data_IF_269673311454
#
_entry.id   IF_269673311454
#
_cell.length_a   1.000
_cell.length_b   1.000
_cell.length_c   1.000
_cell.angle_alpha   90.00
_cell.angle_beta   90.00
_cell.angle_gamma   90.00
#
_symmetry.space_group_name_H-M   'P 1'
#
loop_
_entity.id
_entity.type
_entity.pdbx_description
1 polymer ?
#
# COMPACT_ATOMS: atom_id res chain seq x y z
N UNK A 1 -19.72 13.43 -6.25
CA UNK A 1 -19.49 14.17 -5.11
C UNK A 1 -18.80 12.80 -4.24
N UNK A 2 -17.26 12.84 -4.62
CA UNK A 2 -16.60 11.82 -3.64
C UNK A 2 -16.63 12.66 -2.32
N UNK A 3 -16.69 12.04 -0.99
CA UNK A 3 -17.01 12.05 0.73
C UNK A 3 -15.26 12.65 0.89
N UNK A 4 -15.98 14.18 0.87
CA UNK A 4 -14.57 15.64 1.44
C UNK A 4 -14.46 14.85 2.81
N UNK A 5 -14.62 13.89 3.45
CA UNK A 5 -14.79 13.31 4.97
C UNK A 5 -13.96 11.91 4.75
N UNK A 6 -13.70 11.62 3.99
CA UNK A 6 -12.74 9.99 4.19
C UNK A 6 -11.55 10.26 3.87
N UNK A 7 -10.43 10.18 4.73
CA UNK A 7 -9.20 10.66 4.63
C UNK A 7 -8.34 9.60 3.57
N UNK A 8 -9.22 8.62 3.78
CA UNK A 8 -8.35 7.26 2.50
C UNK A 8 -8.13 6.81 3.80
N UNK A 9 -6.83 5.25 3.11
CA UNK A 9 -6.02 4.95 4.61
C UNK A 9 -5.11 5.69 4.80
N UNK A 10 -4.21 5.68 5.93
CA UNK A 10 -3.31 6.18 6.02
C UNK A 10 -2.21 5.67 5.76
N UNK A 11 -2.10 4.65 5.03
CA UNK A 11 -1.04 3.89 4.21
C UNK A 11 -0.96 3.56 2.80
N UNK A 12 -0.75 4.65 1.79
CA UNK A 12 -1.72 3.45 0.12
C UNK A 12 -0.87 2.54 -0.20
N UNK A 13 -1.88 1.81 -0.43
CA UNK A 13 -1.14 0.09 -0.88
C UNK A 13 -1.19 0.41 -2.29
N UNK A 14 -2.33 1.07 -2.94
CA UNK A 14 -2.38 1.14 -4.36
C UNK A 14 -1.28 1.58 -5.23
N UNK A 15 -0.55 1.29 -6.36
CA UNK A 15 0.26 1.36 -7.23
C UNK A 15 0.13 3.44 -7.58
N UNK A 16 1.04 3.90 -7.09
CA UNK A 16 1.11 5.47 -7.23
C UNK A 16 2.34 6.17 -8.20
N UNK A 17 1.40 7.15 -9.10
CA UNK A 17 2.76 7.61 -10.01
C UNK A 17 2.79 9.01 -9.84
N UNK A 18 3.77 10.08 -10.23
CA UNK A 18 4.08 11.01 -10.14
C UNK A 18 3.19 11.66 -11.85
N UNK A 19 2.54 10.88 -12.46
CA UNK A 19 1.95 11.03 -13.83
C UNK A 19 2.94 10.94 -14.72
N UNK A 20 4.49 10.83 -14.77
CA UNK A 20 4.99 10.36 -15.86
C UNK A 20 5.07 9.23 -16.39
N UNK A 21 4.33 8.34 -15.20
CA UNK A 21 3.69 6.67 -15.78
C UNK A 21 2.25 6.59 -15.06
N UNK A 22 1.72 5.70 -16.17
CA UNK A 22 0.44 4.75 -15.87
C UNK A 22 0.95 3.63 -14.93
N UNK A 23 -0.23 4.00 -13.55
CA UNK A 23 0.37 2.93 -12.64
C UNK A 23 -0.42 1.65 -13.42
N UNK A 24 -0.07 0.27 -13.09
CA UNK A 24 -1.25 -0.94 -13.40
C UNK A 24 -2.13 -0.85 -12.61
N UNK A 25 -2.74 -1.34 -12.63
CA UNK A 25 -4.28 -1.43 -11.67
C UNK A 25 -3.94 -2.16 -10.64
N UNK A 26 -4.51 -2.23 -9.02
CA UNK A 26 -4.03 -2.33 -8.02
C UNK A 26 -4.02 -4.42 -8.23
N UNK A 27 -3.17 -4.87 -7.95
CA UNK A 27 -3.44 -6.96 -7.23
C UNK A 27 -4.53 -7.00 -6.59
N UNK A 28 -5.48 -8.17 -6.83
CA UNK A 28 -6.25 -8.99 -6.00
C UNK A 28 -5.76 -8.36 -4.39
N UNK A 29 -4.48 -8.88 -4.30
CA UNK A 29 -4.13 -8.46 -2.61
C UNK A 29 -4.36 -7.50 -2.29
N UNK A 30 -3.78 -6.29 -3.10
CA UNK A 30 -4.05 -4.67 -2.43
C UNK A 30 -5.56 -4.60 -2.65
N UNK A 31 -6.17 -5.33 -3.60
CA UNK A 31 -7.81 -4.51 -3.62
C UNK A 31 -7.92 -5.13 -2.34
N UNK A 32 -7.76 -6.29 -1.40
CA UNK A 32 -8.49 -7.28 -0.95
C UNK A 32 -8.55 -6.31 0.49
N UNK A 33 -6.67 -6.32 0.77
CA UNK A 33 -6.43 -5.75 1.70
C UNK A 33 -6.47 -4.06 1.87
N UNK A 34 -6.48 -3.33 1.32
CA UNK A 34 -7.53 -1.92 1.32
C UNK A 34 -9.05 -2.41 1.73
N UNK A 35 -9.40 -3.14 1.13
CA UNK A 35 -11.01 -3.44 1.46
C UNK A 35 -11.29 -4.01 3.11
N UNK A 36 -10.34 -4.93 3.91
CA UNK A 36 -10.53 -5.36 5.04
C UNK A 36 -9.72 -4.42 6.06
N UNK A 37 -9.14 -3.19 5.43
CA UNK A 37 -8.12 -2.40 6.19
C UNK A 37 -9.65 -1.13 6.70
N UNK A 38 -9.83 -0.58 5.66
CA UNK A 38 -11.33 -0.03 5.81
C UNK A 38 -12.32 -0.45 6.90
N UNK A 39 -12.85 -2.13 7.05
CA UNK A 39 -13.53 -2.17 7.71
C UNK A 39 -13.08 -2.76 9.08
N UNK A 40 -11.95 -2.90 9.15
CA UNK A 40 -11.45 -2.98 10.49
C UNK A 40 -11.43 -2.16 10.97
N UNK A 41 -10.94 -0.90 10.50
CA UNK A 41 -10.76 0.67 10.74
C UNK A 41 -12.15 1.00 11.31
N UNK A 42 -13.22 0.52 10.78
CA UNK A 42 -14.21 0.95 11.49
C UNK A 42 -14.77 0.28 12.61
N UNK A 43 -14.88 -1.57 12.48
CA UNK A 43 -14.71 -1.69 13.92
C UNK A 43 -14.22 -1.02 14.99
N UNK A 44 -12.80 -0.81 15.30
CA UNK A 44 -11.91 -0.25 15.82
C UNK A 44 -12.27 1.12 16.43
N UNK A 45 -12.79 1.76 15.41
CA UNK A 45 -13.41 3.26 15.65
C UNK A 45 -14.25 3.17 16.43
N UNK A 46 -15.17 2.51 15.83
CA UNK A 46 -16.60 2.55 17.08
C UNK A 46 -16.29 1.42 17.94
N UNK A 47 -15.59 0.34 18.49
CA UNK A 47 -15.14 -0.03 19.58
C UNK A 47 -14.79 1.06 20.67
N UNK A 48 -13.81 2.08 20.16
CA UNK A 48 -12.88 3.00 20.66
C UNK A 48 -13.99 4.27 20.74
N UNK A 49 -15.19 4.26 20.56
CA UNK A 49 -15.91 5.83 20.59
C UNK A 49 -15.31 6.74 19.68
N UNK A 50 -14.53 6.57 18.53
CA UNK A 50 -14.02 7.86 17.73
C UNK A 50 -14.84 8.01 16.12
N UNK A 51 -14.76 8.72 15.90
CA UNK A 51 -14.91 9.36 14.40
C UNK A 51 -13.87 8.16 13.78
N UNK A 52 -14.20 7.34 11.90
CA UNK A 52 -14.26 6.97 11.52
C UNK A 52 -12.32 7.54 11.42
N UNK A 53 -13.03 8.95 10.58
CA UNK A 53 -11.77 9.98 10.42
C UNK A 53 -10.58 9.93 11.48
N UNK A 54 -10.63 10.33 12.65
CA UNK A 54 -10.62 10.39 14.26
C UNK A 54 -8.57 9.34 13.90
N UNK A 55 -9.64 8.01 13.42
CA UNK A 55 -9.00 6.51 14.05
C UNK A 55 -8.05 6.63 12.83
N UNK A 56 -8.29 6.70 11.30
CA UNK A 56 -7.63 6.93 10.67
C UNK A 56 -6.26 7.20 10.29
N UNK A 57 -6.34 8.68 11.37
CA UNK A 57 -5.38 10.02 11.47
C UNK A 57 -4.90 9.75 12.12
N UNK A 58 -4.74 8.90 12.87
CA UNK A 58 -3.84 8.06 14.43
C UNK A 58 -2.90 6.85 13.97
N UNK A 59 -2.07 6.95 15.10
CA UNK A 59 -1.46 5.64 14.64
C UNK A 59 -1.72 3.99 14.71
N UNK A 60 -2.87 3.96 15.67
CA UNK A 60 -3.58 2.99 15.74
C UNK A 60 -4.08 2.64 14.05
N UNK A 61 -4.36 3.26 13.46
CA UNK A 61 -5.24 3.35 11.81
C UNK A 61 -4.03 2.72 10.91
N UNK A 62 -2.69 3.36 11.21
CA UNK A 62 -1.95 2.96 10.57
C UNK A 62 -1.36 1.59 10.88
N UNK A 63 -1.08 1.30 12.06
CA UNK A 63 -0.83 0.04 12.58
C UNK A 63 -2.15 -1.27 12.40
N UNK A 64 -3.39 -0.79 12.18
CA UNK A 64 -4.78 -1.63 11.52
C UNK A 64 -4.30 -2.18 10.30
N UNK A 65 -3.60 -0.79 9.78
CA UNK A 65 -3.60 -1.10 8.16
C UNK A 65 -2.29 -1.97 7.84
N UNK A 66 -1.60 -2.12 8.33
CA UNK A 66 0.01 -2.45 8.34
C UNK A 66 -0.08 -4.17 8.80
N UNK A 67 -1.16 -4.21 9.93
CA UNK A 67 -1.83 -6.34 10.45
C UNK A 67 -2.29 -6.48 9.25
N UNK A 68 -3.62 -5.91 8.76
CA UNK A 68 -4.68 -6.58 7.67
C UNK A 68 -3.49 -6.66 6.45
N UNK A 69 -2.44 -5.56 6.08
CA UNK A 69 -1.71 -5.76 4.92
C UNK A 69 -1.10 -7.12 5.36
N UNK A 70 -0.56 -7.34 6.44
CA UNK A 70 0.84 -8.51 6.42
C UNK A 70 -0.58 -9.90 6.80
N UNK A 71 -1.61 -9.87 7.16
CA UNK A 71 -2.55 -10.87 7.40
C UNK A 71 -2.85 -11.54 5.81
N UNK A 72 -3.46 -10.70 5.01
CA UNK A 72 -3.76 -10.59 3.82
C UNK A 72 -2.50 -11.44 2.77
N UNK A 73 -1.60 -10.67 2.89
CA UNK A 73 -0.12 -11.47 2.69
C UNK A 73 0.36 -12.74 2.56
N UNK A 74 0.04 -13.27 4.16
CA UNK A 74 0.32 -14.35 4.56
C UNK A 74 -0.45 -15.30 4.38
N UNK A 75 -2.03 -14.95 3.80
CA UNK A 75 -3.38 -15.67 3.33
C UNK A 75 -3.12 -16.16 1.62
N UNK A 76 -2.18 -15.11 1.27
CA UNK A 76 -2.03 -15.40 -0.59
C UNK A 76 -1.02 -16.65 -0.16
N UNK A 77 -0.09 -16.09 0.82
CA UNK A 77 1.55 -17.57 0.62
C UNK A 77 1.12 -18.54 1.28
N UNK A 78 0.17 -18.95 1.86
CA UNK A 78 -0.39 -20.00 2.39
C UNK A 78 -1.31 -20.95 1.03
N UNK A 79 -1.88 -19.86 0.13
CA UNK A 79 -2.78 -20.87 -0.81
C UNK A 79 -1.98 -20.89 -2.00
N UNK A 80 -0.74 -19.87 -2.32
CA UNK A 80 0.34 -20.49 -3.36
C UNK A 80 1.26 -21.17 -3.20
N UNK A 81 1.77 -21.75 -2.15
CA UNK A 81 3.03 -22.63 -1.76
C UNK A 81 4.43 -21.64 -1.51
N UNK A 82 5.19 -22.68 -1.27
CA UNK A 82 6.77 -22.40 -0.97
C UNK A 82 7.25 -21.41 -2.28
N UNK A 83 6.43 -21.58 -3.55
CA UNK A 83 6.99 -20.58 -4.58
C UNK A 83 6.36 -19.44 -4.90
N UNK A 84 6.36 -18.96 -3.80
CA UNK A 84 5.60 -17.31 -3.55
C UNK A 84 6.83 -16.74 -3.33
N UNK A 85 7.83 -15.81 -4.01
CA UNK A 85 8.91 -15.28 -3.19
C UNK A 85 8.92 -14.83 -1.98
N UNK A 86 10.01 -14.74 -1.10
CA UNK A 86 10.21 -14.49 0.12
C UNK A 86 10.57 -13.08 0.32
N UNK A 87 9.07 -12.28 0.07
CA UNK A 87 8.62 -10.53 0.51
C UNK A 87 8.75 -10.70 2.24
N UNK A 88 9.08 -9.49 3.19
CA UNK A 88 8.93 -9.52 4.23
C UNK A 88 7.50 -9.27 4.85
N UNK A 89 7.49 -9.02 6.05
CA UNK A 89 5.71 -8.79 7.21
C UNK A 89 6.43 -7.80 8.01
N UNK A 90 4.82 -7.53 8.66
CA UNK A 90 4.75 -6.29 9.74
C UNK A 90 4.42 -7.46 11.19
N UNK A 91 4.97 -7.30 11.95
CA UNK A 91 4.58 -8.05 12.91
C UNK A 91 4.42 -7.02 14.24
N UNK A 92 2.83 -6.95 13.88
CA UNK A 92 2.12 -5.88 14.70
C UNK A 92 1.22 -6.79 15.81
N UNK A 93 1.61 -6.13 17.23
CA UNK A 93 0.86 -6.75 18.17
C UNK A 93 -0.53 -6.00 17.71
N UNK A 94 -1.78 -7.34 18.10
CA UNK A 94 -3.53 -7.05 18.33
C UNK A 94 -3.49 -5.37 19.15
N UNK A 95 -2.58 -5.26 20.17
CA UNK A 95 -3.05 -4.22 21.03
C UNK A 95 -2.68 -2.68 20.37
N UNK A 96 -1.62 -2.90 19.60
CA UNK A 96 -1.37 -1.56 18.79
C UNK A 96 -2.89 -1.27 17.67
N UNK A 97 -3.39 -2.11 17.64
CA UNK A 97 -4.29 -1.83 16.83
C UNK A 97 -5.53 -0.83 17.68
N UNK A 98 -5.82 -0.80 19.08
CA UNK A 98 -6.73 -0.40 19.32
C UNK A 98 -6.19 0.46 20.49
N UNK A 99 -4.88 0.71 21.28
CA UNK A 99 -4.27 1.20 21.93
C UNK A 99 -3.42 2.31 21.51
N UNK A 100 -3.15 3.56 21.36
CA UNK A 100 -2.50 4.23 21.23
C UNK A 100 -0.96 4.65 21.73
N UNK A 101 -0.74 4.13 22.79
CA UNK A 101 0.65 3.91 23.26
C UNK A 101 1.18 3.25 22.85
N UNK A 102 0.54 1.75 22.83
CA UNK A 102 1.52 0.73 22.07
C UNK A 102 1.69 1.06 20.62
N UNK A 103 0.96 1.79 19.78
CA UNK A 103 1.05 1.90 18.69
C UNK A 103 2.20 3.16 18.16
N UNK A 104 2.25 3.93 19.38
CA UNK A 104 2.95 5.01 19.15
C UNK A 104 4.54 4.71 19.38
N UNK A 105 4.71 3.57 20.67
CA UNK A 105 6.01 3.09 20.94
C UNK A 105 6.41 2.31 19.43
N UNK A 106 5.37 1.39 19.12
CA UNK A 106 5.77 0.55 17.99
C UNK A 106 6.06 0.97 16.59
N UNK A 107 5.52 2.43 16.49
CA UNK A 107 5.28 3.27 14.86
C UNK A 107 6.38 4.64 14.87
N UNK A 108 5.93 4.85 15.85
CA UNK A 108 7.41 6.23 16.08
C UNK A 108 8.13 5.72 16.72
N UNK A 109 8.59 4.73 16.26
CA UNK A 109 10.32 4.33 16.85
C UNK A 109 11.20 5.03 15.77
N UNK A 110 12.45 4.42 16.13
CA UNK A 110 13.55 5.31 15.36
C UNK A 110 14.08 4.36 14.02
N UNK A 111 12.96 4.08 12.98
CA UNK A 111 13.22 3.50 11.86
C UNK A 111 13.57 3.97 10.90
N UNK A 112 14.69 3.41 10.04
CA UNK A 112 15.06 3.88 9.00
C UNK A 112 14.02 4.13 8.03
N UNK A 113 13.63 5.13 7.03
CA UNK A 113 12.94 5.16 6.16
C UNK A 113 13.50 5.18 5.05
N UNK A 114 13.21 4.77 3.80
CA UNK A 114 14.19 4.62 2.34
C UNK A 114 12.72 4.59 1.44
N UNK A 115 13.29 5.90 0.92
CA UNK A 115 12.22 6.35 0.02
C UNK A 115 13.02 6.00 -1.46
N UNK A 116 12.42 5.20 -2.62
CA UNK A 116 13.08 4.37 -3.91
C UNK A 116 11.93 5.16 -5.26
N UNK A 117 12.92 6.02 -5.63
CA UNK A 117 12.30 6.61 -7.11
C UNK A 117 13.08 6.48 -8.11
N UNK A 118 12.43 5.63 -8.56
CA UNK A 118 12.33 5.20 -10.03
C UNK A 118 11.84 6.15 -11.64
N UNK A 119 13.01 6.65 -12.37
CA UNK A 119 12.45 7.40 -13.38
C UNK A 119 11.70 6.71 -14.87
N UNK A 120 11.01 7.38 -14.95
CA UNK A 120 10.72 6.69 -15.76
C UNK A 120 10.91 6.53 -16.96
N UNK A 121 11.64 5.34 -18.02
CA UNK A 121 12.54 5.58 -18.92
C UNK A 121 11.61 4.97 -20.38
N UNK A 122 10.98 5.87 -20.85
CA UNK A 122 10.48 6.20 -22.48
C UNK A 122 11.42 5.17 -23.74
N UNK A 123 11.30 4.03 -24.04
CA UNK A 123 11.52 2.97 -25.07
C UNK A 123 11.87 3.83 -26.77
N UNK A 124 10.97 4.80 -26.52
CA UNK A 124 10.82 5.28 -27.64
C UNK A 124 11.87 7.05 -28.13
N UNK A 125 12.15 7.01 -26.82
CA UNK A 125 13.04 8.12 -26.89
C UNK A 125 14.67 7.66 -27.04
N UNK A 126 15.61 7.95 -27.91
CA UNK A 126 16.68 8.03 -27.93
C UNK A 126 17.49 7.78 -26.48
N UNK A 127 17.32 6.71 -26.15
CA UNK A 127 18.22 6.15 -24.77
C UNK A 127 19.25 4.76 -25.30
N UNK A 128 20.86 5.12 -25.13
CA UNK A 128 21.30 4.03 -25.56
C UNK A 128 20.57 2.81 -25.10
N UNK A 129 20.75 1.64 -26.08
CA UNK A 129 20.63 0.53 -25.86
C UNK A 129 21.73 -0.39 -24.13
N UNK A 130 20.75 -0.09 -23.71
CA UNK A 130 21.11 -0.86 -22.24
C UNK A 130 21.25 -2.02 -21.93
N UNK A 131 20.77 -2.66 -22.79
CA UNK A 131 20.02 -4.28 -22.76
C UNK A 131 19.31 -4.54 -21.75
N UNK A 132 18.61 -3.25 -21.16
CA UNK A 132 17.15 -3.26 -19.96
C UNK A 132 16.10 -3.19 -20.42
N UNK A 133 15.68 -2.32 -21.71
CA UNK A 133 14.35 -1.55 -21.99
C UNK A 133 13.46 -2.82 -21.97
N UNK A 134 13.96 -3.47 -22.79
CA UNK A 134 12.31 -5.07 -23.02
C UNK A 134 11.82 -4.78 -21.08
N UNK A 135 12.75 -4.91 -20.19
CA UNK A 135 12.41 -5.05 -18.88
C UNK A 135 11.57 -4.12 -18.20
N UNK A 136 11.68 -2.56 -18.64
CA UNK A 136 11.14 -1.09 -18.35
C UNK A 136 9.77 -1.21 -18.84
N UNK A 137 9.44 -1.76 -20.31
CA UNK A 137 8.65 -1.51 -21.02
C UNK A 137 7.21 -1.92 -20.79
N UNK A 138 6.11 -1.29 -20.51
CA UNK A 138 4.48 -1.10 -20.28
C UNK A 138 3.92 -0.91 -21.29
N UNK A 139 3.53 -2.18 -22.27
CA UNK A 139 2.42 -2.23 -23.61
C UNK A 139 1.35 -1.48 -22.44
N UNK A 140 0.85 -1.07 -21.82
CA UNK A 140 -0.03 -0.21 -21.49
C UNK A 140 0.30 1.67 -21.63
N UNK A 141 1.50 1.67 -21.96
CA UNK A 141 2.04 3.04 -21.93
C UNK A 141 2.32 2.98 -23.39
N UNK A 142 1.93 2.07 -24.35
CA UNK A 142 2.36 2.24 -25.45
C UNK A 142 1.27 3.28 -26.25
N UNK A 143 1.88 4.65 -26.53
CA UNK A 143 0.62 5.37 -27.31
C UNK A 143 -0.16 5.07 -28.62
N UNK A 144 -0.64 4.09 -28.10
CA UNK A 144 -1.99 4.51 -29.12
C UNK A 144 -2.63 5.87 -29.45
N UNK A 145 -2.47 7.25 -28.81
CA UNK A 145 -2.57 8.27 -28.65
C UNK A 145 -2.51 8.71 -30.34
N UNK A 146 -3.64 9.20 -30.84
CA UNK A 146 -3.63 9.40 -32.47
C UNK A 146 -4.15 10.81 -32.04
N UNK A 147 -2.78 11.21 -31.94
CA UNK A 147 -2.38 13.22 -32.23
C UNK A 147 -1.85 13.16 -33.87
#
# INVERSE_FOLDING_TARGET
MARDDDPGLPIKLGPCSNGEFVPPPPTPLVREAARRARAQAEVNANRLGMSRRRFLLSSMGAATTLAVLAACSSEQKAAEGDGSGAGGTFDIPPDATVDREVADDLLASDQFVFDVQTHFLDANHDIPDLGISEQFNNPACDDGDPR
#
